data_IF_999702087453
#
_entry.id   IF_999702087453
#
_cell.length_a   1.000
_cell.length_b   1.000
_cell.length_c   1.000
_cell.angle_alpha   90.00
_cell.angle_beta   90.00
_cell.angle_gamma   90.00
#
_symmetry.space_group_name_H-M   'P 1'
#
loop_
_entity.id
_entity.type
_entity.pdbx_description
1 polymer ?
#
# COMPACT_ATOMS: atom_id res chain seq x y z
N UNK A 1 19.72 -17.76 16.61
CA UNK A 1 18.68 -18.52 15.81
C UNK A 1 17.85 -18.28 16.75
N UNK A 2 17.03 -17.87 16.53
CA UNK A 2 15.60 -18.08 16.96
C UNK A 2 14.40 -16.55 16.07
N UNK A 3 13.47 -17.54 15.43
CA UNK A 3 12.93 -16.78 14.25
C UNK A 3 11.63 -15.90 14.75
N UNK A 4 12.03 -14.55 13.57
CA UNK A 4 11.05 -13.91 13.34
C UNK A 4 9.64 -14.35 12.90
N UNK A 5 8.11 -14.15 13.61
CA UNK A 5 7.04 -14.40 13.32
C UNK A 5 6.26 -13.19 12.31
N UNK A 6 6.43 -13.46 11.22
CA UNK A 6 6.03 -12.98 10.14
C UNK A 6 4.61 -13.26 9.77
N UNK A 7 4.28 -13.41 10.40
CA UNK A 7 3.17 -14.35 10.26
C UNK A 7 1.53 -13.58 10.61
N UNK A 8 1.29 -12.19 9.61
CA UNK A 8 -0.08 -11.73 9.08
C UNK A 8 -0.68 -11.95 8.17
N UNK A 9 -1.84 -13.00 9.12
CA UNK A 9 -2.54 -13.71 8.94
C UNK A 9 -3.37 -13.17 7.89
N UNK A 10 -3.21 -12.66 6.44
CA UNK A 10 -3.35 -13.06 5.40
C UNK A 10 -4.41 -13.48 4.64
N UNK A 11 -6.01 -13.18 4.68
CA UNK A 11 -7.37 -14.18 4.92
C UNK A 11 -7.07 -14.85 3.39
N UNK A 12 -6.82 -16.27 3.52
CA UNK A 12 -6.20 -17.16 2.58
C UNK A 12 -7.40 -17.94 1.67
N UNK A 13 -7.41 -18.05 0.62
CA UNK A 13 -7.70 -19.07 -0.61
C UNK A 13 -9.17 -19.74 -0.56
N UNK A 14 -10.00 -18.46 -1.14
CA UNK A 14 -10.93 -18.44 -2.23
C UNK A 14 -10.76 -17.69 -3.23
N UNK A 15 -9.81 -17.90 -4.23
CA UNK A 15 -9.74 -16.94 -5.34
C UNK A 15 -10.72 -17.46 -6.13
N UNK A 16 -11.86 -16.86 -5.46
CA UNK A 16 -13.33 -16.67 -6.80
C UNK A 16 -12.41 -16.23 -7.62
N UNK A 17 -12.20 -16.49 -9.16
CA UNK A 17 -11.64 -15.40 -10.04
C UNK A 17 -12.64 -14.59 -10.11
N UNK A 18 -12.51 -13.14 -10.00
CA UNK A 18 -13.59 -12.04 -9.79
C UNK A 18 -13.85 -11.54 -11.18
N UNK A 19 -14.93 -12.13 -11.82
CA UNK A 19 -14.72 -11.92 -13.01
C UNK A 19 -16.21 -11.22 -13.31
N UNK A 20 -15.95 -9.75 -13.69
CA UNK A 20 -17.27 -9.08 -13.69
C UNK A 20 -17.42 -7.51 -12.90
N UNK A 21 -18.07 -6.67 -13.11
CA UNK A 21 -17.83 -5.46 -12.46
C UNK A 21 -18.17 -5.12 -10.58
N UNK A 22 -17.18 -5.35 -10.13
CA UNK A 22 -17.21 -4.63 -8.81
C UNK A 22 -17.54 -3.32 -8.19
N UNK A 23 -17.79 -2.93 -7.16
CA UNK A 23 -17.67 -1.78 -7.06
C UNK A 23 -17.87 -1.87 -5.42
N UNK A 24 -17.70 -1.01 -4.50
CA UNK A 24 -17.06 -0.53 -3.11
C UNK A 24 -17.10 0.32 -2.89
N UNK A 25 -18.00 0.87 -1.80
CA UNK A 25 -18.42 2.42 -0.84
C UNK A 25 -17.22 2.08 0.17
N UNK A 26 -16.07 2.80 0.46
CA UNK A 26 -15.08 3.24 1.11
C UNK A 26 -15.66 2.95 2.79
N UNK A 27 -15.14 1.90 3.44
CA UNK A 27 -15.62 1.34 5.37
C UNK A 27 -15.50 2.38 6.13
N UNK A 28 -15.82 2.32 7.12
CA UNK A 28 -15.44 3.43 8.05
C UNK A 28 -14.42 2.46 8.68
N UNK A 29 -14.47 1.23 9.11
CA UNK A 29 -13.65 0.59 10.20
C UNK A 29 -12.33 -0.03 8.31
N UNK A 30 -11.15 0.12 8.98
CA UNK A 30 -9.91 -0.83 8.81
C UNK A 30 -9.87 -2.24 8.62
N UNK A 31 -9.30 -2.98 7.29
CA UNK A 31 -9.35 -4.09 7.36
C UNK A 31 -8.05 -4.91 7.94
N UNK A 32 -7.05 -4.14 7.78
CA UNK A 32 -5.73 -4.22 8.40
C UNK A 32 -4.88 -3.30 8.80
N UNK A 33 -4.21 -3.94 9.43
CA UNK A 33 -3.26 -2.72 10.16
C UNK A 33 -1.35 -3.12 8.93
N UNK A 34 -0.82 -2.20 8.59
CA UNK A 34 0.13 -2.23 7.97
C UNK A 34 1.82 -2.39 9.07
N UNK A 35 2.72 -2.49 8.87
CA UNK A 35 3.78 -2.81 9.95
C UNK A 35 4.16 -0.90 10.37
N UNK A 36 3.31 -0.42 9.38
CA UNK A 36 4.11 1.07 10.02
C UNK A 36 3.07 2.11 10.47
N UNK A 37 1.78 0.99 11.01
CA UNK A 37 0.45 1.20 11.42
C UNK A 37 -0.53 1.92 10.47
N UNK A 38 -0.36 2.09 9.83
CA UNK A 38 -1.42 2.29 8.32
C UNK A 38 -2.29 1.33 8.74
N UNK A 39 -3.57 2.18 8.72
CA UNK A 39 -5.12 1.05 8.42
C UNK A 39 -5.14 1.51 7.07
N UNK A 40 -5.43 -0.10 6.58
CA UNK A 40 -5.58 -0.44 5.40
C UNK A 40 -7.37 -0.64 5.23
N UNK A 41 -7.68 -0.01 4.33
CA UNK A 41 -9.33 -0.77 3.80
C UNK A 41 -9.29 -0.95 2.48
N UNK A 42 -9.69 -2.21 1.93
CA UNK A 42 -9.63 -3.15 1.02
C UNK A 42 -10.62 -2.62 -0.17
N UNK A 43 -10.37 -1.98 -1.24
CA UNK A 43 -11.11 -1.69 -2.65
C UNK A 43 -10.80 -2.51 -3.50
N UNK A 44 -11.99 -2.71 -4.71
CA UNK A 44 -12.13 -2.95 -5.51
C UNK A 44 -10.76 -3.70 -6.56
N UNK A 45 -11.38 -5.12 -6.94
CA UNK A 45 -9.83 -5.82 -6.95
C UNK A 45 -10.07 -6.25 -8.48
N UNK A 46 -9.01 -7.02 -9.35
CA UNK A 46 -9.47 -7.54 -10.49
C UNK A 46 -7.89 -8.63 -10.54
N UNK A 47 -7.78 -9.83 -11.56
CA UNK A 47 -7.15 -10.81 -11.57
C UNK A 47 -5.33 -10.36 -11.51
N UNK A 48 -5.57 -8.92 -11.79
CA UNK A 48 -3.98 -8.50 -12.46
C UNK A 48 -3.68 -6.90 -11.07
N UNK A 49 -4.66 -6.41 -10.78
CA UNK A 49 -4.54 -5.48 -9.69
C UNK A 49 -5.36 -5.48 -8.39
N UNK A 50 -5.21 -4.68 -7.32
CA UNK A 50 -5.84 -4.44 -5.97
C UNK A 50 -5.88 -3.54 -5.56
N UNK A 51 -6.80 -2.16 -5.17
CA UNK A 51 -7.09 -0.67 -4.65
C UNK A 51 -7.25 -1.09 -3.40
N UNK A 52 -6.59 -0.55 -2.43
CA UNK A 52 -6.63 0.02 -1.19
C UNK A 52 -6.88 1.26 -0.88
N UNK A 53 -7.27 1.81 0.45
CA UNK A 53 -7.06 3.10 1.03
C UNK A 53 -6.52 3.12 2.06
N UNK A 54 -5.62 4.06 2.21
CA UNK A 54 -4.49 4.16 3.36
C UNK A 54 -4.51 5.42 3.71
N UNK A 55 -4.58 5.00 5.43
CA UNK A 55 -4.40 6.18 5.93
C UNK A 55 -3.58 5.80 7.51
N UNK A 56 -1.98 6.75 7.82
CA UNK A 56 -1.19 6.74 8.35
C UNK A 56 -1.46 7.82 9.29
N UNK A 57 -1.40 8.14 10.67
CA UNK A 57 -1.65 8.82 11.79
C UNK A 57 -0.19 9.59 11.89
N UNK A 58 -0.04 11.21 12.41
CA UNK A 58 0.74 12.11 11.76
C UNK A 58 2.25 11.55 12.69
N UNK A 59 3.23 11.52 12.49
CA UNK A 59 4.60 11.29 12.72
C UNK A 59 5.30 10.60 13.02
N UNK A 60 4.59 9.49 12.07
CA UNK A 60 4.83 8.33 11.48
C UNK A 60 5.57 7.93 10.43
N UNK A 61 6.19 7.28 10.51
CA UNK A 61 7.45 6.90 9.41
C UNK A 61 7.51 5.39 9.15
N UNK A 62 7.33 4.87 7.85
CA UNK A 62 6.96 3.37 7.60
C UNK A 62 8.36 3.11 7.36
N UNK A 63 8.82 1.65 7.68
CA UNK A 63 10.29 0.57 7.12
C UNK A 63 10.47 0.56 5.72
N UNK A 64 11.06 1.17 5.08
CA UNK A 64 11.68 0.82 3.70
C UNK A 64 10.92 -0.87 3.37
N UNK A 65 10.47 -0.79 2.19
CA UNK A 65 9.91 -2.54 1.63
C UNK A 65 10.34 -1.50 0.04
N UNK A 66 10.36 -3.37 -0.30
CA UNK A 66 10.07 -3.42 -1.58
C UNK A 66 9.25 -4.63 -2.91
N UNK A 67 8.35 -4.42 -3.22
CA UNK A 67 7.49 -5.08 -3.86
C UNK A 67 8.17 -6.06 -4.95
N UNK A 68 8.12 -7.59 -4.78
CA UNK A 68 8.96 -8.29 -5.66
C UNK A 68 7.74 -8.30 -6.93
N UNK A 69 7.17 -8.46 -6.95
CA UNK A 69 5.62 -9.11 -7.94
C UNK A 69 4.71 -7.59 -8.31
N UNK A 70 4.80 -6.98 -7.65
CA UNK A 70 3.73 -5.51 -8.09
C UNK A 70 4.35 -4.11 -8.46
N UNK A 71 3.88 -3.35 -8.98
CA UNK A 71 4.30 -1.52 -9.06
C UNK A 71 2.98 -0.96 -8.03
N UNK A 72 2.79 0.11 -7.73
CA UNK A 72 1.96 1.10 -7.11
C UNK A 72 1.96 2.12 -7.71
N UNK A 73 0.63 2.60 -7.52
CA UNK A 73 0.18 4.35 -7.67
C UNK A 73 -0.48 4.62 -6.39
N UNK A 74 0.19 5.89 -6.12
CA UNK A 74 -0.56 6.26 -4.83
C UNK A 74 -1.29 7.24 -5.58
N UNK A 75 -2.09 8.22 -5.15
CA UNK A 75 -2.80 9.21 -5.24
C UNK A 75 -3.66 9.66 -3.45
N UNK A 76 -2.64 11.03 -3.14
CA UNK A 76 -2.60 11.66 -2.08
C UNK A 76 -4.46 12.13 -1.91
N UNK A 77 -5.54 11.75 -0.60
CA UNK A 77 -6.40 12.38 -1.15
C UNK A 77 -6.39 13.68 -0.29
N UNK A 78 -5.90 13.26 0.83
CA UNK A 78 -5.95 14.19 2.61
C UNK A 78 -4.46 13.91 2.95
N UNK A 79 -4.22 14.67 4.11
CA UNK A 79 -3.09 15.29 4.77
C UNK A 79 -1.89 15.64 4.01
N UNK A 80 -0.33 15.57 4.82
CA UNK A 80 0.58 15.64 4.08
C UNK A 80 1.82 14.81 4.40
N UNK A 81 2.68 14.45 3.90
CA UNK A 81 3.90 13.53 4.45
C UNK A 81 4.77 13.47 3.22
N UNK A 82 5.88 12.98 3.30
CA UNK A 82 7.20 12.67 2.15
C UNK A 82 7.38 11.03 2.28
N UNK A 83 6.97 10.62 0.64
CA UNK A 83 7.84 9.50 0.48
C UNK A 83 9.32 9.34 0.07
N UNK A 84 10.04 9.31 0.59
CA UNK A 84 11.40 8.54 -0.18
C UNK A 84 11.28 7.43 -0.85
N UNK A 85 11.86 6.93 -2.18
CA UNK A 85 12.02 5.91 -2.80
C UNK A 85 13.33 5.77 -3.63
N UNK A 86 14.22 4.87 -3.89
CA UNK A 86 14.66 4.40 -4.66
C UNK A 86 14.80 3.37 -5.90
N UNK A 87 14.91 3.76 -6.99
CA UNK A 87 15.32 2.71 -8.28
C UNK A 87 16.84 2.53 -8.52
N UNK A 88 17.54 1.46 -8.14
CA UNK A 88 18.88 1.17 -8.80
C UNK A 88 19.64 2.21 -7.97
N UNK A 89 20.43 3.08 -8.77
CA UNK A 89 21.31 4.24 -7.98
C UNK A 89 20.30 5.60 -7.58
N UNK A 90 19.12 5.60 -8.04
CA UNK A 90 18.16 6.65 -8.10
C UNK A 90 17.36 7.06 -6.68
N UNK A 91 17.75 7.82 -5.92
CA UNK A 91 16.74 8.12 -4.85
C UNK A 91 16.13 9.68 -4.69
N UNK A 92 14.70 9.43 -4.63
CA UNK A 92 14.27 10.82 -4.68
C UNK A 92 13.27 10.88 -3.49
N UNK A 93 12.90 12.22 -2.62
CA UNK A 93 11.64 12.29 -1.49
C UNK A 93 11.51 13.24 -2.62
N UNK A 94 9.50 12.50 -2.61
CA UNK A 94 8.33 13.41 -2.97
C UNK A 94 7.77 14.20 -1.97
N UNK A 95 7.19 15.29 -1.65
CA UNK A 95 6.49 15.64 -0.99
C UNK A 95 5.15 15.03 -1.21
N UNK A 96 4.26 15.07 -0.43
CA UNK A 96 2.58 14.12 -0.20
C UNK A 96 2.14 15.27 -0.15
N UNK A 97 1.14 15.96 -0.94
CA UNK A 97 -0.28 16.44 -0.41
C UNK A 97 -1.19 16.75 -1.22
N UNK A 98 -2.53 16.59 -0.86
CA UNK A 98 -3.77 16.66 -1.83
C UNK A 98 -3.45 16.40 -2.85
N UNK A 99 -4.41 16.05 -4.16
CA UNK A 99 -3.33 15.71 -5.63
C UNK A 99 -2.61 15.61 -5.88
N UNK A 100 -1.42 14.94 -5.15
CA UNK A 100 0.22 14.46 -5.96
C UNK A 100 -0.32 13.18 -6.29
N UNK A 101 0.08 12.78 -7.15
CA UNK A 101 0.06 11.07 -7.69
C UNK A 101 1.56 10.88 -7.77
N UNK A 102 1.41 9.46 -7.19
CA UNK A 102 3.19 8.81 -7.32
C UNK A 102 3.25 7.97 -7.87
N UNK A 103 4.24 6.96 -8.69
CA UNK A 103 4.53 5.65 -9.09
C UNK A 103 5.58 5.34 -8.41
N UNK A 104 5.38 4.18 -8.33
CA UNK A 104 6.28 3.10 -7.61
C UNK A 104 6.24 1.49 -8.47
N UNK A 105 7.60 1.93 -8.99
CA UNK A 105 7.87 1.15 -9.89
C UNK A 105 8.47 -0.27 -9.84
N UNK A 106 8.25 -1.50 -9.66
CA UNK A 106 8.47 -3.19 -9.47
C UNK A 106 10.00 -2.89 -8.95
N UNK A 107 10.41 -3.31 -7.71
CA UNK A 107 11.49 -3.47 -6.81
C UNK A 107 12.07 -2.18 -7.05
N UNK A 108 11.16 -0.97 -6.85
CA UNK A 108 11.77 0.13 -5.91
C UNK A 108 11.70 -0.10 -4.29
N UNK A 109 12.46 0.66 -3.90
CA UNK A 109 12.34 0.53 -1.96
C UNK A 109 11.98 2.02 -1.59
N UNK A 110 10.74 1.93 -0.84
CA UNK A 110 10.06 3.18 -0.57
C UNK A 110 9.79 2.82 0.74
#
# INVERSE_FOLDING_TARGET
MHRGSDDVDWPGDELQLKTGFDFLELPDAYDALAPDGSEIRLLAETPRASMVHCSLAPGRVSIAVAHRTVEELWYCLEGGGQLWRRQGDRETVVELAPGVSVSIPLGARF
#
